data_IF_607532874774
#
_entry.id   IF_607532874774
#
_cell.length_a   1.000
_cell.length_b   1.000
_cell.length_c   1.000
_cell.angle_alpha   90.00
_cell.angle_beta   90.00
_cell.angle_gamma   90.00
#
_symmetry.space_group_name_H-M   'P 1'
#
loop_
_entity.id
_entity.type
_entity.pdbx_description
1 polymer ?
#
# COMPACT_ATOMS: atom_id res chain seq x y z
N UNK A 1 1.49 14.77 -25.70
CA UNK A 1 2.35 15.52 -24.96
C UNK A 1 2.46 16.48 -25.73
N UNK A 2 2.48 17.68 -25.09
CA UNK A 2 2.44 19.89 -25.09
C UNK A 2 1.38 19.64 -26.10
N UNK A 3 0.27 18.84 -26.17
CA UNK A 3 -1.46 18.66 -26.35
C UNK A 3 -2.40 19.00 -25.29
N UNK A 4 -2.24 18.75 -24.06
CA UNK A 4 -3.05 18.39 -22.95
C UNK A 4 -2.08 19.40 -21.84
N UNK A 5 -3.03 19.66 -21.03
CA UNK A 5 -2.36 20.19 -19.64
C UNK A 5 -1.58 19.50 -18.56
N UNK A 6 -2.04 18.33 -18.59
CA UNK A 6 -1.13 17.14 -17.69
C UNK A 6 -1.74 15.62 -18.12
N UNK A 7 -1.06 14.83 -17.65
CA UNK A 7 -0.95 13.16 -17.66
C UNK A 7 -1.22 12.66 -16.38
N UNK A 8 -2.33 12.04 -16.00
CA UNK A 8 -2.67 10.90 -15.13
C UNK A 8 -2.04 9.44 -15.43
N UNK A 9 -0.70 9.27 -14.48
CA UNK A 9 -0.40 7.73 -14.36
C UNK A 9 -1.81 6.74 -13.75
N UNK A 10 -1.78 6.23 -14.70
CA UNK A 10 -3.20 5.12 -13.59
C UNK A 10 -2.61 3.53 -14.03
N UNK A 11 -2.85 2.87 -13.41
CA UNK A 11 -2.78 1.26 -13.26
C UNK A 11 -1.31 1.06 -12.79
N UNK A 12 -0.10 2.24 -12.45
CA UNK A 12 0.87 2.04 -12.38
C UNK A 12 1.55 3.09 -11.22
N UNK A 13 2.20 3.01 -9.98
CA UNK A 13 2.61 4.14 -9.22
C UNK A 13 4.41 4.42 -9.75
N UNK A 14 4.56 5.50 -9.73
CA UNK A 14 5.76 6.18 -9.93
C UNK A 14 7.06 5.80 -8.59
N UNK A 15 6.43 6.18 -7.54
CA UNK A 15 7.00 6.23 -6.08
C UNK A 15 5.94 5.23 -4.91
N UNK A 16 7.10 5.08 -4.50
CA UNK A 16 6.39 4.28 -2.83
C UNK A 16 6.89 5.27 -1.90
N UNK A 17 6.25 5.55 -0.70
CA UNK A 17 6.77 6.50 -0.01
C UNK A 17 6.39 5.26 1.19
N UNK A 18 8.01 5.06 2.07
CA UNK A 18 7.50 4.09 2.88
C UNK A 18 9.21 4.72 3.89
N UNK A 19 8.01 4.51 5.52
CA UNK A 19 9.84 4.81 6.30
C UNK A 19 10.41 6.02 6.04
N UNK A 20 9.34 7.09 5.95
CA UNK A 20 10.34 8.64 5.58
C UNK A 20 10.84 8.46 4.34
N UNK A 21 10.50 7.86 3.84
CA UNK A 21 11.49 7.81 2.18
C UNK A 21 10.50 7.44 1.13
N UNK A 22 11.11 8.29 0.41
CA UNK A 22 10.40 8.12 -1.03
C UNK A 22 11.72 7.06 -2.44
N UNK A 23 10.61 6.12 -2.79
CA UNK A 23 11.37 5.30 -3.74
C UNK A 23 10.68 5.15 -4.97
N UNK A 24 11.34 5.51 -5.88
CA UNK A 24 10.99 5.31 -7.58
C UNK A 24 11.23 4.18 -8.03
N UNK A 25 9.63 3.73 -8.28
CA UNK A 25 9.61 2.28 -9.02
C UNK A 25 10.10 2.38 -11.01
N UNK A 26 10.70 1.95 -11.31
CA UNK A 26 11.56 2.31 -12.37
C UNK A 26 11.11 1.88 -13.62
N UNK A 27 9.65 1.09 -13.49
CA UNK A 27 8.88 0.95 -14.96
C UNK A 27 7.97 2.63 -14.79
N UNK A 28 7.50 2.73 -13.68
CA UNK A 28 6.72 4.11 -13.70
C UNK A 28 7.15 5.44 -13.70
N UNK A 29 8.71 5.60 -13.57
CA UNK A 29 9.10 6.63 -13.57
C UNK A 29 9.69 6.65 -15.11
N UNK A 30 10.43 5.33 -16.08
CA UNK A 30 10.79 5.43 -17.27
C UNK A 30 9.36 5.74 -18.41
N UNK A 31 8.28 5.59 -17.81
CA UNK A 31 6.90 5.85 -18.36
C UNK A 31 6.88 6.93 -18.28
N UNK A 32 7.04 7.53 -17.32
CA UNK A 32 6.45 9.19 -16.90
C UNK A 32 7.53 10.19 -17.47
N UNK A 33 8.96 9.48 -17.95
CA UNK A 33 10.00 10.21 -19.04
C UNK A 33 9.21 10.55 -20.35
N UNK A 34 8.57 9.94 -20.40
CA UNK A 34 8.08 9.61 -21.84
C UNK A 34 7.30 11.42 -22.40
N UNK A 35 6.70 11.43 -21.39
CA UNK A 35 6.18 12.98 -21.56
C UNK A 35 7.64 13.80 -21.42
N UNK A 36 7.66 14.96 -22.01
CA UNK A 36 8.48 16.35 -22.43
C UNK A 36 8.21 17.36 -21.77
N UNK A 37 7.32 17.81 -22.35
CA UNK A 37 6.04 18.90 -22.48
C UNK A 37 5.00 19.13 -21.41
N UNK A 38 4.40 17.68 -20.65
CA UNK A 38 3.06 18.14 -20.40
C UNK A 38 3.69 17.33 -18.73
N UNK A 39 3.17 17.81 -17.78
CA UNK A 39 3.66 17.08 -16.54
C UNK A 39 2.79 15.86 -16.29
N UNK A 40 3.34 14.81 -16.04
CA UNK A 40 2.75 13.58 -15.37
C UNK A 40 2.69 13.59 -13.83
N UNK A 41 1.40 13.09 -13.26
CA UNK A 41 0.90 13.02 -11.98
C UNK A 41 0.42 11.32 -11.61
N UNK A 42 0.83 10.92 -11.07
CA UNK A 42 0.51 9.32 -10.33
C UNK A 42 -0.04 9.54 -9.07
N UNK A 43 -1.19 8.28 -8.75
CA UNK A 43 -1.69 8.15 -7.10
C UNK A 43 -0.71 8.20 -6.36
N UNK A 44 0.84 8.20 -6.11
CA UNK A 44 1.39 7.87 -4.67
C UNK A 44 1.04 8.67 -3.86
N UNK A 45 1.22 9.60 -4.19
CA UNK A 45 0.89 10.92 -3.10
C UNK A 45 -0.45 11.03 -2.49
N UNK A 46 -1.54 10.36 -3.07
CA UNK A 46 -2.90 9.96 -2.08
C UNK A 46 -2.60 9.30 -1.35
N UNK A 47 -1.79 8.19 -1.65
CA UNK A 47 -1.26 7.26 -0.22
C UNK A 47 -0.57 7.71 0.83
N UNK A 48 -0.18 8.69 0.47
CA UNK A 48 1.05 9.06 2.10
C UNK A 48 0.06 10.52 2.51
N UNK A 49 -0.50 11.05 1.43
CA UNK A 49 -1.37 12.12 2.42
C UNK A 49 -3.01 11.61 2.41
N UNK A 50 -3.78 11.64 1.52
CA UNK A 50 -5.22 11.27 1.84
C UNK A 50 -5.60 9.91 2.49
N UNK A 51 -4.86 8.94 2.78
CA UNK A 51 -5.06 7.70 3.23
C UNK A 51 -4.34 8.03 4.62
N UNK A 52 -3.33 8.67 5.12
CA UNK A 52 -3.31 9.41 6.39
C UNK A 52 -4.63 10.36 6.82
N UNK A 53 -4.65 11.04 6.58
CA UNK A 53 -6.34 12.25 6.78
C UNK A 53 -7.00 11.19 7.05
N UNK A 54 -7.64 10.34 6.14
CA UNK A 54 -9.03 9.52 6.14
C UNK A 54 -9.31 9.03 7.62
N UNK A 55 -8.00 8.09 8.14
CA UNK A 55 -8.20 7.47 9.56
C UNK A 55 -8.86 8.45 10.35
N UNK A 56 -7.98 9.45 10.79
CA UNK A 56 -8.41 10.63 11.96
C UNK A 56 -9.75 10.83 11.74
N UNK A 57 -9.92 11.40 10.24
CA UNK A 57 -11.25 12.22 10.07
C UNK A 57 -12.19 11.35 10.13
N UNK A 58 -12.47 10.00 9.72
CA UNK A 58 -13.33 9.22 10.36
C UNK A 58 -13.77 9.20 11.94
N UNK A 59 -12.78 9.16 12.71
CA UNK A 59 -12.87 8.95 14.02
C UNK A 59 -13.40 10.98 14.42
N UNK A 60 -13.17 11.90 13.86
CA UNK A 60 -13.64 13.15 14.42
C UNK A 60 -15.16 13.21 14.02
N UNK A 61 -15.22 12.62 12.74
CA UNK A 61 -16.90 12.64 12.13
C UNK A 61 -17.74 11.70 13.38
N UNK A 62 -16.92 10.88 14.22
CA UNK A 62 -17.59 10.24 15.19
C UNK A 62 -18.30 8.95 14.55
N UNK A 63 -17.77 8.69 12.88
CA UNK A 63 -18.14 7.48 12.12
C UNK A 63 -18.04 6.12 12.37
N UNK A 64 -16.59 5.75 13.10
CA UNK A 64 -16.04 4.80 13.61
C UNK A 64 -14.87 4.97 14.28
N UNK A 65 -14.36 4.20 15.70
CA UNK A 65 -13.48 4.24 16.34
C UNK A 65 -12.36 3.18 16.14
N UNK A 66 -11.21 3.51 16.26
CA UNK A 66 -10.27 2.90 15.65
C UNK A 66 -9.76 2.07 17.15
N UNK A 67 -9.99 2.83 18.23
CA UNK A 67 -8.53 2.42 19.33
C UNK A 67 -9.55 0.98 19.80
N UNK A 68 -8.47 0.06 20.21
CA UNK A 68 -8.43 -1.20 20.17
C UNK A 68 -9.06 -2.22 19.26
N UNK A 69 -8.90 -2.09 18.02
CA UNK A 69 -9.60 -2.65 17.21
C UNK A 69 -8.62 -3.31 16.37
N UNK A 70 -8.71 -4.63 16.43
CA UNK A 70 -7.03 -5.46 15.53
C UNK A 70 -7.53 -5.72 13.65
N UNK A 71 -6.83 -4.64 13.21
CA UNK A 71 -6.79 -4.31 11.92
C UNK A 71 -5.20 -5.19 11.39
N UNK A 72 -5.75 -5.79 10.36
CA UNK A 72 -5.27 -6.82 9.60
C UNK A 72 -4.84 -5.79 8.33
N UNK A 73 -3.43 -5.01 8.11
CA UNK A 73 -3.63 -4.74 6.85
C UNK A 73 -2.32 -5.44 5.96
N UNK A 74 -2.90 -5.76 4.82
CA UNK A 74 -2.45 -6.64 3.67
C UNK A 74 -1.00 -6.25 3.09
N UNK A 75 -1.09 -4.72 2.95
CA UNK A 75 0.20 -4.08 2.20
C UNK A 75 0.68 -2.69 3.24
N UNK A 76 0.99 -2.73 3.78
CA UNK A 76 1.20 -1.42 4.92
C UNK A 76 2.62 -0.96 4.35
N UNK A 77 3.36 -1.36 3.87
CA UNK A 77 4.76 -0.58 2.82
C UNK A 77 4.11 0.10 1.85
N UNK A 78 3.32 0.08 0.95
CA UNK A 78 2.93 0.71 0.13
C UNK A 78 1.64 1.73 0.38
N UNK A 79 1.57 1.95 1.73
CA UNK A 79 0.53 2.55 2.32
C UNK A 79 0.77 2.83 3.52
N UNK A 80 1.83 3.47 3.79
CA UNK A 80 2.84 3.94 4.94
C UNK A 80 1.96 4.65 6.09
N UNK A 81 1.11 5.77 5.02
CA UNK A 81 0.54 6.62 5.84
C UNK A 81 -0.61 6.60 6.67
N UNK A 82 -1.61 5.30 5.90
CA UNK A 82 -2.24 4.75 6.63
C UNK A 82 -2.03 3.81 7.66
N UNK A 83 -0.68 3.21 7.76
CA UNK A 83 0.11 2.46 9.00
C UNK A 83 0.32 3.44 9.83
N UNK A 84 0.49 4.59 9.58
CA UNK A 84 0.96 5.04 10.84
C UNK A 84 -0.31 5.88 11.50
N UNK A 85 -1.14 6.19 10.43
CA UNK A 85 -2.25 6.95 11.17
C UNK A 85 -3.41 5.66 11.64
N UNK A 86 -2.91 4.51 11.48
CA UNK A 86 -4.05 3.60 12.54
C UNK A 86 -3.00 2.84 13.40
N UNK A 87 -1.96 2.88 13.47
CA UNK A 87 -1.56 3.03 15.16
C UNK A 87 -1.65 4.13 15.66
N UNK A 88 -1.52 5.79 15.52
CA UNK A 88 -1.83 6.96 16.45
C UNK A 88 -3.24 6.73 16.73
N UNK A 89 -4.25 6.29 15.99
CA UNK A 89 -5.60 5.95 16.48
C UNK A 89 -6.07 4.86 17.36
N UNK A 90 -4.72 4.55 18.17
CA UNK A 90 -4.53 3.67 18.90
C UNK A 90 -5.14 2.43 18.88
N UNK A 91 -5.19 1.59 17.15
CA UNK A 91 -5.24 0.31 17.12
C UNK A 91 -4.51 -0.54 17.23
N UNK A 92 -4.69 -2.01 17.18
CA UNK A 92 -3.80 -3.07 17.53
C UNK A 92 -3.58 -3.05 15.70
N UNK A 93 -2.39 -3.31 15.25
CA UNK A 93 -2.39 -3.70 13.70
C UNK A 93 -1.27 -4.89 13.10
N UNK A 94 -1.75 -5.18 12.87
CA UNK A 94 -0.96 -6.30 12.24
C UNK A 94 -0.60 -6.18 10.59
N UNK A 95 0.48 -6.29 10.32
CA UNK A 95 1.20 -6.10 9.16
C UNK A 95 1.43 -6.97 8.40
N UNK A 96 0.58 -7.49 7.16
CA UNK A 96 0.73 -8.72 6.49
C UNK A 96 1.97 -8.74 5.12
N UNK A 97 2.29 -7.61 5.34
CA UNK A 97 3.83 -7.54 3.81
C UNK A 97 4.49 -8.46 3.67
N UNK A 98 4.74 -9.40 4.97
CA UNK A 98 5.29 -10.78 4.93
C UNK A 98 4.69 -11.93 4.51
N UNK A 99 3.60 -11.64 4.89
CA UNK A 99 2.80 -12.60 4.68
C UNK A 99 2.32 -12.95 3.43
N UNK A 100 1.76 -11.76 2.91
CA UNK A 100 0.78 -11.64 1.71
C UNK A 100 1.77 -11.08 0.18
N UNK A 101 2.75 -10.47 0.64
CA UNK A 101 3.65 -10.55 -0.50
C UNK A 101 5.07 -10.89 -0.25
N UNK A 102 5.60 -11.33 0.29
CA UNK A 102 7.04 -12.94 0.37
C UNK A 102 6.11 -14.27 0.70
N UNK A 103 5.10 -14.36 0.95
CA UNK A 103 4.57 -15.61 1.22
C UNK A 103 4.74 -16.32 2.54
N UNK A 104 5.57 -15.44 3.10
CA UNK A 104 6.06 -16.01 4.76
C UNK A 104 5.23 -16.28 6.12
N UNK A 105 4.57 -17.16 6.41
CA UNK A 105 3.49 -16.96 8.27
C UNK A 105 4.01 -16.20 9.09
N UNK A 106 4.53 -15.30 9.19
CA UNK A 106 5.04 -14.29 10.13
C UNK A 106 4.76 -12.64 9.96
N UNK A 107 3.69 -11.86 10.52
CA UNK A 107 3.54 -10.80 10.91
C UNK A 107 4.15 -10.10 11.05
N UNK A 108 4.16 -8.84 11.18
CA UNK A 108 4.91 -7.69 11.53
C UNK A 108 4.52 -6.47 12.49
N UNK A 109 4.51 -6.41 14.07
CA UNK A 109 3.74 -5.80 15.11
C UNK A 109 4.06 -4.47 14.76
N UNK A 110 4.87 -4.08 14.56
CA UNK A 110 5.90 -2.76 14.88
C UNK A 110 5.99 -2.03 13.24
N UNK A 111 5.97 -0.30 13.79
CA UNK A 111 6.54 0.31 12.71
C UNK A 111 7.44 0.25 12.56
N UNK A 112 8.69 0.14 13.69
CA UNK A 112 10.05 -0.13 13.45
C UNK A 112 9.74 -1.23 12.47
N UNK A 113 9.51 -2.61 12.53
CA UNK A 113 9.97 -3.69 12.28
C UNK A 113 9.27 -3.39 10.50
N UNK A 114 8.37 -2.81 10.15
CA UNK A 114 7.74 -2.71 8.58
C UNK A 114 8.65 -1.62 8.03
N UNK A 115 9.33 -0.58 8.99
CA UNK A 115 10.24 0.08 8.08
C UNK A 115 11.65 -0.19 7.90
N UNK A 116 12.33 -1.52 8.78
CA UNK A 116 13.38 -2.04 8.49
C UNK A 116 13.10 -2.60 7.25
N UNK A 117 11.94 -3.51 7.24
CA UNK A 117 11.63 -4.38 6.17
C UNK A 117 11.47 -3.87 4.57
N UNK A 118 10.78 -2.48 5.03
CA UNK A 118 10.88 -1.40 3.44
C UNK A 118 12.29 -0.94 3.09
N UNK A 119 13.20 -0.65 4.30
CA UNK A 119 14.34 -0.40 3.75
C UNK A 119 15.20 -1.45 2.98
N UNK A 120 15.07 -2.34 3.35
CA UNK A 120 15.78 -3.38 2.78
C UNK A 120 15.17 -4.08 1.36
N UNK A 121 13.63 -3.94 1.32
CA UNK A 121 13.01 -4.64 0.28
C UNK A 121 12.61 -3.79 -0.77
N UNK A 122 12.39 -3.07 -0.60
CA UNK A 122 11.82 -1.68 -1.32
C UNK A 122 12.90 -1.21 -2.53
N UNK A 123 14.27 -1.11 -2.12
CA UNK A 123 15.22 -0.80 -3.23
C UNK A 123 15.31 -2.02 -4.08
N UNK A 124 15.04 -3.10 -3.72
CA UNK A 124 15.20 -4.07 -4.66
C UNK A 124 13.53 -4.64 -5.74
N UNK A 125 12.82 -4.20 -4.52
CA UNK A 125 11.27 -4.21 -5.19
C UNK A 125 10.76 -3.20 -6.37
N UNK A 126 11.23 -1.99 -6.65
CA UNK A 126 11.40 -0.93 -6.92
C UNK A 126 11.59 -0.79 -9.03
N UNK A 127 12.78 -2.04 -8.64
CA UNK A 127 13.61 -2.78 -10.04
C UNK A 127 12.89 -3.61 -10.74
N UNK A 128 11.79 -4.05 -9.85
CA UNK A 128 11.14 -5.13 -10.81
C UNK A 128 10.41 -4.48 -11.58
N UNK A 129 9.88 -5.42 -12.71
CA UNK A 129 8.60 -4.82 -13.43
C UNK A 129 7.14 -5.58 -12.42
N UNK A 130 6.36 -3.82 -12.79
CA UNK A 130 5.34 -3.58 -12.26
C UNK A 130 4.18 -5.43 -11.89
N UNK A 131 4.11 -6.35 -12.92
CA UNK A 131 3.53 -7.06 -13.15
C UNK A 131 3.75 -8.57 -12.20
N UNK A 132 5.21 -8.14 -11.34
CA UNK A 132 5.45 -9.45 -10.76
C UNK A 132 5.20 -8.52 -9.32
N UNK A 133 5.25 -7.37 -9.20
CA UNK A 133 4.67 -7.04 -7.71
C UNK A 133 2.92 -6.69 -7.34
N UNK A 134 2.76 -6.30 -8.58
CA UNK A 134 0.62 -6.54 -8.50
C UNK A 134 0.09 -7.28 -9.42
N UNK A 135 -0.67 -8.11 -9.21
CA UNK A 135 -1.78 -8.72 -9.93
C UNK A 135 -2.23 -7.75 -10.95
N UNK A 136 -1.84 -8.29 -12.17
CA UNK A 136 -2.42 -7.31 -13.40
C UNK A 136 -3.11 -8.53 -14.33
N UNK A 137 -3.92 -7.72 -15.32
CA UNK A 137 -4.90 -8.69 -15.89
C UNK A 137 -5.40 -9.91 -15.38
N UNK A 138 -5.63 -11.33 -15.80
CA UNK A 138 -6.52 -12.20 -15.43
C UNK A 138 -6.10 -12.38 -14.07
N UNK A 139 -5.16 -12.22 -13.85
CA UNK A 139 -4.78 -12.62 -12.12
C UNK A 139 -5.44 -11.90 -10.80
N UNK A 140 -6.14 -10.56 -11.47
CA UNK A 140 -6.39 -9.88 -10.53
C UNK A 140 -8.29 -10.14 -9.95
N UNK A 141 -8.65 -11.36 -10.93
CA UNK A 141 -9.92 -12.03 -11.04
C UNK A 141 -9.70 -12.96 -9.98
N UNK A 142 -8.65 -13.99 -10.28
CA UNK A 142 -8.14 -15.24 -9.51
C UNK A 142 -8.73 -14.95 -7.72
N UNK A 143 -9.28 -15.38 -7.39
CA UNK A 143 -9.41 -15.41 -5.95
C UNK A 143 -9.11 -16.84 -5.61
N UNK A 144 -7.72 -16.76 -4.77
CA UNK A 144 -7.12 -18.25 -4.20
C UNK A 144 -7.42 -17.91 -2.42
N UNK A 145 -8.60 -18.55 -1.76
CA UNK A 145 -8.40 -18.20 -0.27
C UNK A 145 -7.12 -18.69 0.62
N UNK A 146 -6.31 -17.93 1.13
CA UNK A 146 -4.92 -18.41 2.12
C UNK A 146 -4.87 -17.25 3.21
N UNK A 147 -4.52 -18.11 4.49
CA UNK A 147 -4.00 -16.98 5.23
C UNK A 147 -5.13 -16.66 6.38
N UNK A 148 -6.11 -17.65 6.14
CA UNK A 148 -7.39 -17.42 6.70
C UNK A 148 -7.52 -16.97 8.19
N UNK A 149 -6.57 -17.56 9.23
CA UNK A 149 -6.53 -17.31 10.81
C UNK A 149 -6.42 -15.45 10.40
N UNK A 150 -5.36 -15.52 9.83
CA UNK A 150 -5.14 -13.61 9.90
C UNK A 150 -6.69 -13.13 9.63
N UNK A 151 -7.12 -13.29 8.56
CA UNK A 151 -8.56 -12.70 8.98
C UNK A 151 -9.59 -12.81 9.90
N UNK A 152 -9.20 -14.25 10.54
CA UNK A 152 -9.92 -14.60 11.81
C UNK A 152 -10.12 -13.79 12.95
N UNK A 153 -8.60 -13.18 12.94
CA UNK A 153 -8.33 -12.37 14.08
C UNK A 153 -8.12 -10.91 13.94
N UNK A 154 -8.76 -10.56 12.77
CA UNK A 154 -8.98 -9.17 12.52
C UNK A 154 -10.37 -8.64 12.41
N UNK A 155 -10.76 -7.52 13.36
CA UNK A 155 -12.19 -6.82 12.91
C UNK A 155 -12.29 -6.28 12.37
N UNK A 156 -11.32 -5.42 11.18
CA UNK A 156 -10.76 -4.84 10.79
C UNK A 156 -9.97 -5.23 9.09
N UNK A 157 -10.37 -5.19 7.69
CA UNK A 157 -9.06 -5.26 6.69
C UNK A 157 -9.01 -3.78 6.29
N UNK A 158 -7.79 -3.69 5.87
CA UNK A 158 -7.28 -2.49 5.68
C UNK A 158 -6.07 -3.16 4.73
N UNK A 159 -5.66 -1.99 3.32
CA UNK A 159 -4.88 -2.26 2.79
C UNK A 159 -4.89 -2.12 1.07
N UNK A 160 -4.09 -2.86 -0.07
CA UNK A 160 -5.00 -3.19 -1.37
C UNK A 160 -6.12 -4.15 -1.06
N UNK A 161 -6.93 -3.32 -2.04
CA UNK A 161 -8.20 -4.26 -2.12
C UNK A 161 -8.24 -5.55 -3.42
N UNK A 162 -7.68 -5.13 -4.48
CA UNK A 162 -6.90 -6.53 -4.85
C UNK A 162 -6.11 -7.69 -3.98
N UNK A 163 -5.28 -7.53 -3.63
CA UNK A 163 -4.87 -8.34 -2.51
C UNK A 163 -5.54 -8.90 -1.39
N UNK A 164 -6.82 -7.79 -0.74
CA UNK A 164 -7.61 -8.31 0.09
C UNK A 164 -8.61 -9.59 -0.59
N UNK A 165 -9.23 -9.24 -1.77
CA UNK A 165 -10.08 -10.02 -2.16
C UNK A 165 -9.71 -11.40 -3.16
N UNK A 166 -8.19 -10.79 -3.06
CA UNK A 166 -7.45 -12.56 -3.78
C UNK A 166 -7.27 -13.62 -2.93
N UNK A 167 -7.06 -12.88 -1.25
CA UNK A 167 -6.78 -13.92 -0.58
C UNK A 167 -8.03 -14.39 0.87
N UNK A 168 -8.99 -13.50 0.73
CA UNK A 168 -10.25 -13.65 1.37
C UNK A 168 -11.18 -14.52 1.19
#
# INVERSE_FOLDING_TARGET
DGKVDAFGLGGIDRYIYAGGRRYTLREGDRIARTAQHSPIVDGSGLKDSLERWVIPYIEEQGLFSFTDKRVLMVSAVDRFGMAEALLDSGADVMFGDVIFILGLPYPLKTLRALSRLARVVAPLVVQLPSKWIYPTGDRQGKIVPKYQRYYDWADMIAGDFHLIKRYM
#
